data_IF_224683969642
#
_entry.id   IF_224683969642
#
_cell.length_a   1.000
_cell.length_b   1.000
_cell.length_c   1.000
_cell.angle_alpha   90.00
_cell.angle_beta   90.00
_cell.angle_gamma   90.00
#
_symmetry.space_group_name_H-M   'P 1'
#
loop_
_entity.id
_entity.type
_entity.pdbx_description
1 polymer ?
#
# COMPACT_ATOMS: atom_id res chain seq x y z
N UNK A 1 -14.37 18.31 -22.28
CA UNK A 1 -14.05 18.07 -21.56
C UNK A 1 -14.41 17.57 -20.51
N UNK A 2 -14.48 16.65 -19.64
CA UNK A 2 -15.70 16.46 -18.18
C UNK A 2 -14.96 16.96 -17.31
N UNK A 3 -15.51 17.65 -16.64
CA UNK A 3 -14.56 18.92 -15.95
C UNK A 3 -15.02 18.43 -14.40
N UNK A 4 -16.18 17.56 -14.25
CA UNK A 4 -16.66 17.21 -12.83
C UNK A 4 -15.95 15.64 -12.45
N UNK A 5 -15.33 15.13 -11.49
CA UNK A 5 -15.11 13.99 -11.14
C UNK A 5 -15.99 13.35 -10.93
N UNK A 6 -17.18 13.48 -10.53
CA UNK A 6 -18.31 12.70 -10.60
C UNK A 6 -18.89 12.25 -11.85
N UNK A 7 -18.85 13.49 -13.19
CA UNK A 7 -19.17 12.80 -14.50
C UNK A 7 -18.24 11.66 -14.81
N UNK A 8 -16.66 12.15 -14.44
CA UNK A 8 -15.83 10.90 -15.12
C UNK A 8 -15.73 9.54 -14.27
N UNK A 9 -16.26 10.03 -12.73
CA UNK A 9 -16.73 8.27 -12.19
C UNK A 9 -17.70 7.80 -13.21
N UNK A 10 -18.68 8.18 -13.60
CA UNK A 10 -19.83 7.74 -14.14
C UNK A 10 -19.58 7.34 -15.50
N UNK A 11 -18.44 7.74 -16.20
CA UNK A 11 -18.10 7.18 -17.40
C UNK A 11 -17.45 6.05 -17.25
N UNK A 12 -16.47 6.24 -16.70
CA UNK A 12 -15.53 5.02 -16.10
C UNK A 12 -16.33 4.31 -15.87
N UNK A 13 -17.45 3.82 -14.88
CA UNK A 13 -17.78 2.74 -14.36
C UNK A 13 -18.88 2.47 -15.57
N UNK A 14 -19.45 3.15 -16.64
CA UNK A 14 -20.23 2.53 -17.25
C UNK A 14 -18.52 2.03 -18.98
N UNK A 15 -17.96 2.20 -18.00
CA UNK A 15 -16.22 1.17 -19.19
C UNK A 15 -16.12 2.13 -20.53
N UNK A 16 -16.50 3.20 -20.37
CA UNK A 16 -16.29 4.09 -21.61
C UNK A 16 -14.40 3.92 -21.82
N UNK A 17 -14.20 3.47 -23.24
CA UNK A 17 -12.68 3.36 -23.82
C UNK A 17 -12.18 4.48 -23.38
N UNK A 18 -12.67 5.40 -24.02
CA UNK A 18 -12.29 6.42 -24.73
C UNK A 18 -11.45 7.04 -23.29
N UNK A 19 -12.84 7.47 -22.45
CA UNK A 19 -12.26 8.08 -21.29
C UNK A 19 -11.61 7.34 -20.17
N UNK A 20 -11.36 6.16 -20.45
CA UNK A 20 -10.66 5.33 -19.76
C UNK A 20 -9.42 5.18 -19.94
N UNK A 21 -8.99 4.97 -21.44
CA UNK A 21 -7.54 4.88 -21.79
C UNK A 21 -6.88 6.74 -22.15
N UNK A 22 -7.85 7.69 -21.70
CA UNK A 22 -7.55 9.38 -21.71
C UNK A 22 -7.27 9.25 -19.81
N UNK A 23 -8.10 8.96 -18.97
CA UNK A 23 -7.80 9.20 -17.93
C UNK A 23 -6.46 7.88 -17.25
N UNK A 24 -6.51 7.39 -17.18
CA UNK A 24 -5.61 6.19 -16.34
C UNK A 24 -3.98 6.13 -17.13
N UNK A 25 -4.14 6.20 -18.99
CA UNK A 25 -3.29 6.15 -19.45
C UNK A 25 -2.37 7.30 -19.82
N UNK A 26 -3.09 8.55 -20.15
CA UNK A 26 -2.31 9.85 -20.35
C UNK A 26 -2.24 11.04 -18.89
N UNK A 27 -3.71 11.03 -18.35
CA UNK A 27 -3.73 11.93 -16.98
C UNK A 27 -3.16 11.56 -15.92
N UNK A 28 -3.89 10.18 -15.73
CA UNK A 28 -2.92 9.34 -14.71
C UNK A 28 -1.48 8.83 -14.70
N UNK A 29 -1.16 9.19 -15.74
CA UNK A 29 0.18 8.30 -16.17
C UNK A 29 1.27 8.92 -15.44
N UNK A 30 1.08 9.82 -14.74
CA UNK A 30 2.60 10.67 -14.08
C UNK A 30 2.44 10.35 -12.42
N UNK A 31 1.14 10.43 -12.14
CA UNK A 31 0.92 9.84 -10.62
C UNK A 31 1.64 8.03 -11.12
N UNK A 32 0.80 7.25 -11.75
CA UNK A 32 0.74 5.79 -11.92
C UNK A 32 2.62 5.82 -11.70
N UNK A 33 3.52 6.59 -12.39
CA UNK A 33 4.89 6.47 -12.83
C UNK A 33 5.72 6.65 -11.63
N UNK A 34 5.48 7.89 -10.69
CA UNK A 34 6.37 8.35 -9.06
C UNK A 34 5.74 7.20 -8.26
N UNK A 35 4.39 6.40 -8.28
CA UNK A 35 4.49 5.30 -7.16
C UNK A 35 5.09 4.10 -7.74
N UNK A 36 4.99 3.56 -9.28
CA UNK A 36 6.00 2.27 -9.55
C UNK A 36 7.38 2.50 -9.43
N UNK A 37 7.89 4.01 -9.52
CA UNK A 37 9.14 4.03 -9.07
C UNK A 37 9.77 4.15 -7.97
N UNK A 38 8.84 4.70 -6.98
CA UNK A 38 9.32 4.84 -5.63
C UNK A 38 8.80 3.93 -4.18
N UNK A 39 7.87 2.72 -5.38
CA UNK A 39 7.60 1.72 -4.22
C UNK A 39 7.74 0.14 -5.22
N UNK A 40 8.26 -0.75 -4.31
CA UNK A 40 8.52 -2.24 -4.68
C UNK A 40 7.21 -2.75 -5.87
N UNK A 41 6.90 -2.76 -6.82
CA UNK A 41 5.92 -3.75 -7.34
C UNK A 41 6.40 -4.88 -8.07
N UNK A 42 5.58 -5.85 -8.00
CA UNK A 42 6.39 -7.15 -8.98
C UNK A 42 5.87 -6.74 -10.45
N UNK A 43 5.37 -5.47 -10.90
CA UNK A 43 5.13 -5.35 -12.32
C UNK A 43 6.60 -5.32 -12.85
N UNK A 44 6.66 -5.88 -14.01
CA UNK A 44 7.80 -5.51 -15.39
C UNK A 44 7.99 -4.52 -15.70
N UNK A 45 6.67 -3.75 -15.69
CA UNK A 45 6.51 -2.09 -16.56
C UNK A 45 5.43 -1.09 -15.94
N UNK A 46 5.28 -0.09 -15.75
CA UNK A 46 4.60 0.89 -15.08
C UNK A 46 2.86 0.72 -16.04
N UNK A 47 3.00 -0.04 -17.84
CA UNK A 47 1.78 -0.24 -17.80
C UNK A 47 1.29 -1.40 -17.08
N UNK A 48 2.10 -2.09 -16.78
CA UNK A 48 1.64 -3.75 -16.72
C UNK A 48 0.66 -3.19 -15.39
N UNK A 49 1.55 -2.09 -14.04
CA UNK A 49 1.01 -1.70 -12.93
C UNK A 49 0.01 -1.30 -13.12
N UNK A 50 -0.24 -0.17 -14.07
CA UNK A 50 -1.64 0.31 -14.58
C UNK A 50 -2.72 -0.52 -14.53
N UNK A 51 -2.53 -1.34 -15.32
CA UNK A 51 -3.42 -2.60 -15.76
C UNK A 51 -3.81 -3.27 -14.23
N UNK A 52 -2.61 -3.18 -13.72
CA UNK A 52 -3.53 -4.06 -12.37
C UNK A 52 -4.08 -3.63 -11.53
N UNK A 53 -3.64 -2.10 -11.28
CA UNK A 53 -4.37 -0.94 -10.40
C UNK A 53 -6.14 -1.05 -10.92
N UNK A 54 -6.33 -0.79 -12.39
CA UNK A 54 -7.03 -0.75 -13.31
C UNK A 54 -8.53 -2.13 -12.45
N UNK A 55 -7.45 -3.36 -12.83
CA UNK A 55 -8.47 -4.22 -11.96
C UNK A 55 -8.89 -4.31 -11.15
N UNK A 56 -8.01 -4.10 -10.19
CA UNK A 56 -7.92 -3.54 -8.35
C UNK A 56 -9.20 -2.52 -7.86
N UNK A 57 -9.30 -1.69 -9.18
CA UNK A 57 -10.37 -0.54 -9.05
C UNK A 57 -12.17 -1.27 -9.27
N UNK A 58 -11.51 -2.02 -10.63
CA UNK A 58 -13.17 -2.66 -10.99
C UNK A 58 -13.34 -3.94 -11.00
N UNK A 59 -12.61 -4.65 -9.77
CA UNK A 59 -12.90 -6.22 -9.04
C UNK A 59 -13.85 -5.83 -7.82
N UNK A 60 -15.23 -6.51 -7.72
CA UNK A 60 -15.99 -5.83 -6.87
C UNK A 60 -15.58 -6.80 -5.66
N UNK A 61 -15.58 -6.43 -4.25
CA UNK A 61 -15.24 -6.91 -3.17
C UNK A 61 -16.47 -8.31 -3.02
N UNK A 62 -15.82 -9.03 -2.52
CA UNK A 62 -16.92 -10.53 -2.33
C UNK A 62 -17.88 -10.67 -1.32
N UNK A 63 -17.57 -9.64 -0.35
CA UNK A 63 -18.06 -9.06 0.47
C UNK A 63 -19.30 -8.53 0.30
N UNK A 64 -19.19 -7.02 -0.29
CA UNK A 64 -19.46 -6.27 -0.06
C UNK A 64 -20.65 -6.13 -2.33
N UNK A 65 -20.22 -6.51 -2.98
CA UNK A 65 -20.31 -6.68 -4.35
C UNK A 65 -19.84 -5.24 -5.38
N UNK A 66 -19.73 -4.55 -4.55
CA UNK A 66 -19.29 -3.33 -4.87
C UNK A 66 -17.66 -3.04 -5.09
N UNK A 67 -17.77 -2.81 -6.32
CA UNK A 67 -16.11 -2.37 -6.88
C UNK A 67 -15.71 -1.14 -5.83
N UNK A 68 -13.92 -0.71 -5.86
CA UNK A 68 -13.44 0.01 -5.23
C UNK A 68 -13.95 1.77 -6.01
N UNK A 69 -14.52 1.92 -6.85
CA UNK A 69 -14.51 3.08 -7.50
C UNK A 69 -15.94 3.61 -7.07
N UNK A 70 -17.49 2.79 -7.07
CA UNK A 70 -17.82 3.16 -6.45
C UNK A 70 -18.43 3.47 -5.53
N UNK A 71 -17.15 2.99 -4.19
CA UNK A 71 -16.97 3.24 -2.75
C UNK A 71 -16.36 5.11 -2.43
N UNK A 72 -15.89 5.37 -4.08
CA UNK A 72 -15.47 6.74 -3.65
C UNK A 72 -16.73 7.66 -3.29
N UNK A 73 -16.18 8.40 -2.48
CA UNK A 73 -17.18 9.73 -1.58
C UNK A 73 -17.18 11.04 -2.32
N UNK A 74 -15.91 11.25 -2.98
CA UNK A 74 -16.35 12.21 -3.31
C UNK A 74 -16.18 13.80 -2.42
N UNK A 75 -15.13 12.69 -1.76
CA UNK A 75 -14.19 14.05 -0.21
C UNK A 75 -13.13 14.35 -0.76
N UNK A 76 -12.37 13.82 -1.81
CA UNK A 76 -11.31 14.49 -2.37
C UNK A 76 -11.25 14.61 -3.92
N UNK A 77 -10.57 14.73 -4.33
CA UNK A 77 -10.19 14.83 -6.05
C UNK A 77 -10.03 13.56 -6.41
N UNK A 78 -10.65 12.34 -7.40
CA UNK A 78 -10.60 11.62 -7.47
C UNK A 78 -8.95 11.35 -8.21
N UNK A 79 -8.02 12.26 -8.45
CA UNK A 79 -6.25 11.99 -8.82
C UNK A 79 -5.77 11.83 -7.25
N UNK A 80 -6.35 12.45 -6.14
CA UNK A 80 -5.66 12.30 -4.67
C UNK A 80 -6.48 10.89 -4.13
N UNK A 81 -7.23 10.25 -4.05
CA UNK A 81 -7.85 9.25 -4.18
C UNK A 81 -7.11 7.93 -4.54
N UNK A 82 -7.16 8.06 -5.98
CA UNK A 82 -6.60 7.41 -6.69
C UNK A 82 -4.83 6.50 -6.00
N UNK A 83 -4.73 7.87 -6.12
CA UNK A 83 -3.25 8.00 -5.02
C UNK A 83 -3.03 7.47 -3.93
N UNK A 84 -3.72 7.38 -3.35
CA UNK A 84 -4.34 6.38 -1.61
C UNK A 84 -4.17 5.53 -1.87
N UNK A 85 -5.45 4.78 -3.04
CA UNK A 85 -5.29 3.82 -3.60
C UNK A 85 -4.29 2.65 -3.86
N UNK A 86 -3.36 3.38 -4.90
CA UNK A 86 -2.14 2.75 -5.44
C UNK A 86 -1.62 2.69 -4.31
N UNK A 87 -0.89 3.31 -3.71
CA UNK A 87 0.03 3.49 -2.52
C UNK A 87 -0.75 2.02 -1.30
N UNK A 88 -2.00 1.94 -0.76
CA UNK A 88 -2.42 0.99 -0.32
C UNK A 88 -2.12 -0.37 -1.25
N UNK A 89 -2.20 -0.35 -2.34
CA UNK A 89 -2.35 -1.85 -2.94
C UNK A 89 -1.00 -1.91 -3.15
N UNK A 90 0.18 -0.95 -3.46
CA UNK A 90 1.33 -1.70 -3.02
C UNK A 90 2.26 -2.25 -1.59
N UNK A 91 1.49 -1.23 -0.67
CA UNK A 91 1.65 -1.48 0.46
C UNK A 91 1.36 -3.22 0.87
N UNK A 92 -0.33 -3.40 0.99
CA UNK A 92 -0.32 -4.85 0.90
C UNK A 92 0.44 -5.90 0.06
N UNK A 93 0.86 -5.69 -0.90
CA UNK A 93 0.96 -7.01 -1.90
C UNK A 93 2.38 -6.71 -1.63
N UNK A 94 3.63 -6.08 -1.37
CA UNK A 94 4.42 -6.00 -0.51
C UNK A 94 4.98 -6.61 0.81
N UNK A 95 4.07 -6.08 1.41
CA UNK A 95 4.06 -6.75 3.17
C UNK A 95 3.41 -8.06 2.80
N UNK A 96 2.90 -8.96 1.80
CA UNK A 96 2.47 -10.38 1.69
C UNK A 96 3.72 -10.87 1.31
N UNK A 97 4.14 -10.13 0.06
CA UNK A 97 5.71 -11.05 -0.46
C UNK A 97 6.47 -11.30 0.85
N UNK A 98 6.82 -10.34 1.52
CA UNK A 98 7.85 -10.34 3.02
C UNK A 98 7.62 -11.62 3.34
N UNK A 99 6.12 -11.38 4.03
CA UNK A 99 5.75 -12.82 4.72
C UNK A 99 6.06 -14.30 4.02
N UNK A 100 5.69 -14.41 2.99
CA UNK A 100 5.77 -15.61 2.15
C UNK A 100 6.99 -15.95 2.00
N UNK A 101 8.22 -15.09 1.33
CA UNK A 101 9.41 -14.86 1.43
C UNK A 101 9.94 -15.48 2.82
N UNK A 102 9.75 -15.17 3.95
CA UNK A 102 9.86 -15.67 5.31
C UNK A 102 9.47 -16.78 5.25
N UNK A 103 8.65 -17.45 5.01
CA UNK A 103 7.38 -18.44 5.10
C UNK A 103 7.89 -20.02 4.36
N UNK A 104 8.82 -19.17 3.03
CA UNK A 104 9.77 -20.18 2.37
C UNK A 104 11.22 -20.65 3.14
N UNK A 105 11.48 -19.46 3.81
CA UNK A 105 12.84 -19.26 4.05
C UNK A 105 12.96 -20.78 5.65
N UNK A 106 11.72 -20.57 5.99
CA UNK A 106 11.54 -21.10 7.01
C UNK A 106 10.71 -22.48 7.33
N UNK A 107 11.17 -23.78 7.13
CA UNK A 107 10.98 -25.06 6.78
C UNK A 107 9.67 -25.39 7.86
N UNK A 108 8.84 -24.53 8.30
CA UNK A 108 8.26 -24.38 9.26
C UNK A 108 6.39 -24.45 8.37
N UNK A 109 5.63 -25.78 8.30
CA UNK A 109 4.10 -25.84 8.04
C UNK A 109 3.33 -24.90 8.67
N UNK A 110 3.42 -23.71 8.19
CA UNK A 110 2.85 -22.65 8.52
C UNK A 110 1.09 -22.95 8.46
N UNK A 111 -0.01 -23.79 8.94
CA UNK A 111 -1.33 -23.33 9.00
C UNK A 111 -2.11 -22.38 8.24
N UNK A 112 -2.40 -21.75 7.72
CA UNK A 112 -3.05 -20.73 7.08
C UNK A 112 -4.35 -19.92 7.99
N UNK A 113 -4.17 -20.46 9.06
CA UNK A 113 -4.61 -19.34 10.45
C UNK A 113 -3.75 -18.65 11.38
N UNK A 114 -2.57 -17.36 10.70
CA UNK A 114 -2.17 -16.57 11.16
C UNK A 114 -2.98 -15.36 11.63
N UNK A 115 -3.71 -15.08 12.49
CA UNK A 115 -3.42 -14.05 13.50
C UNK A 115 -2.99 -12.87 12.89
N UNK A 116 -3.16 -11.88 12.39
CA UNK A 116 -1.94 -10.90 12.59
C UNK A 116 -1.96 -9.94 13.62
N UNK A 117 -2.62 -10.49 14.73
CA UNK A 117 -2.58 -9.72 15.49
C UNK A 117 -1.48 -9.28 16.69
N UNK A 118 0.02 -10.39 16.35
CA UNK A 118 0.86 -10.03 17.61
C UNK A 118 1.89 -11.23 16.77
N UNK A 119 2.70 -10.04 15.94
CA UNK A 119 4.44 -10.83 16.00
C UNK A 119 4.91 -10.26 17.74
N UNK A 120 4.64 -11.24 18.26
CA UNK A 120 5.38 -10.80 19.15
C UNK A 120 7.07 -10.81 18.84
N UNK A 121 7.91 -10.21 19.03
CA UNK A 121 8.97 -9.91 18.63
C UNK A 121 10.13 -10.50 20.09
N UNK A 122 10.35 -11.87 20.19
CA UNK A 122 11.39 -12.42 21.44
C UNK A 122 12.41 -11.26 21.74
N UNK A 123 12.15 -10.44 22.40
CA UNK A 123 13.08 -9.50 23.06
C UNK A 123 14.06 -9.84 23.82
N UNK A 124 14.88 -11.15 23.44
CA UNK A 124 15.96 -11.98 23.62
C UNK A 124 16.67 -11.87 22.47
N UNK A 125 16.37 -11.57 20.80
CA UNK A 125 16.86 -11.28 19.93
C UNK A 125 17.27 -10.52 19.34
N UNK A 126 16.90 -8.76 20.21
CA UNK A 126 17.73 -7.82 19.48
C UNK A 126 18.80 -7.54 20.64
N UNK A 127 19.53 -7.80 19.52
CA UNK A 127 21.31 -7.61 20.06
C UNK A 127 21.10 -6.04 20.65
N UNK A 128 21.47 -5.60 22.23
CA UNK A 128 21.42 -4.10 22.34
C UNK A 128 22.20 -3.36 21.57
N UNK A 129 23.47 -3.83 20.90
CA UNK A 129 24.44 -3.29 20.29
C UNK A 129 23.95 -2.64 19.23
N UNK A 130 22.62 -3.14 18.54
CA UNK A 130 22.57 -2.80 16.94
C UNK A 130 21.32 -1.98 17.04
N UNK A 131 20.57 -2.17 18.29
CA UNK A 131 19.48 -1.09 18.41
C UNK A 131 19.93 0.28 18.99
N UNK A 132 21.05 0.08 19.76
CA UNK A 132 21.67 1.40 20.44
C UNK A 132 22.29 2.39 19.36
N UNK A 133 22.80 1.38 17.52
CA UNK A 133 23.25 1.95 16.73
C UNK A 133 22.60 2.41 15.88
N UNK A 134 20.94 1.51 15.71
CA UNK A 134 19.82 2.20 15.13
C UNK A 134 19.54 3.51 15.14
N UNK A 135 19.23 3.63 16.73
CA UNK A 135 19.21 5.04 17.39
C UNK A 135 20.03 6.04 17.34
N UNK A 136 21.54 5.76 17.32
CA UNK A 136 22.44 6.73 17.11
C UNK A 136 22.26 7.06 15.72
N UNK A 137 22.12 5.96 14.80
CA UNK A 137 22.37 6.74 13.20
C UNK A 137 20.90 7.54 12.89
N UNK A 138 19.65 7.54 13.50
CA UNK A 138 18.42 8.58 13.33
C UNK A 138 18.86 9.77 13.07
N UNK A 139 18.65 10.47 12.26
CA UNK A 139 18.94 12.04 11.63
C UNK A 139 17.62 12.83 12.44
N UNK A 140 16.97 12.38 13.48
CA UNK A 140 16.10 13.22 14.41
C UNK A 140 16.28 12.90 16.03
N UNK A 141 17.13 13.02 16.71
CA UNK A 141 17.04 12.67 18.02
C UNK A 141 15.74 12.87 18.94
N UNK A 142 15.17 13.80 18.76
CA UNK A 142 13.03 12.98 19.23
C UNK A 142 12.86 12.17 18.64
N UNK A 143 12.84 11.51 17.89
CA UNK A 143 12.49 10.01 17.79
C UNK A 143 13.37 9.11 18.52
N UNK A 144 14.62 8.84 18.00
CA UNK A 144 15.46 8.30 18.71
C UNK A 144 14.91 8.24 20.11
N UNK A 145 14.79 9.13 20.95
CA UNK A 145 14.30 9.25 22.43
C UNK A 145 13.53 8.49 22.54
N UNK A 146 11.98 9.04 21.73
CA UNK A 146 10.30 7.89 22.35
C UNK A 146 10.74 6.88 21.43
N UNK A 147 11.15 6.34 20.75
CA UNK A 147 11.67 4.96 20.44
C UNK A 147 11.93 4.72 21.54
N UNK A 148 13.03 4.83 21.92
CA UNK A 148 14.15 4.52 23.53
C UNK A 148 13.11 4.64 24.57
N UNK A 149 12.40 5.50 24.75
CA UNK A 149 11.32 5.64 26.19
C UNK A 149 10.25 4.40 25.77
N UNK A 150 9.51 4.52 24.60
CA UNK A 150 8.51 3.42 24.36
C UNK A 150 8.87 1.88 24.24
N UNK A 151 9.96 1.47 23.80
CA UNK A 151 9.72 0.05 23.31
C UNK A 151 10.87 -0.34 23.94
N UNK A 152 12.15 0.15 24.58
CA UNK A 152 13.19 -0.22 25.18
C UNK A 152 13.01 0.12 27.42
N UNK A 153 12.77 1.18 26.97
CA UNK A 153 12.60 1.72 29.04
C UNK A 153 10.42 1.31 28.88
N UNK A 154 9.92 0.98 28.27
CA UNK A 154 8.17 0.23 28.22
C UNK A 154 7.76 1.25 29.14
N UNK A 155 8.19 2.80 28.92
CA UNK A 155 6.80 3.77 29.36
C UNK A 155 6.00 4.18 28.23
N UNK A 156 4.52 3.47 28.82
CA UNK A 156 3.00 4.24 28.55
C UNK A 156 2.79 5.43 28.59
N UNK A 157 2.35 6.21 27.81
CA UNK A 157 1.86 7.37 28.00
C UNK A 157 0.88 7.66 28.63
#
# INVERSE_FOLDING_TARGET
MINNDFELVQALLKHDEVVTREFFYKKCYPLFKSVYDNYHTDCSSCMEFINEIYIHLFTPDKKTGICKLEQFKFQSTLFTWLKTVCLFYCYKRYRRRVIEAYCEKCDVGVRNDVDYGSIEIDGASLNNCDTETILQLMPNRRYSYLIRLRYIEGHSN
#
